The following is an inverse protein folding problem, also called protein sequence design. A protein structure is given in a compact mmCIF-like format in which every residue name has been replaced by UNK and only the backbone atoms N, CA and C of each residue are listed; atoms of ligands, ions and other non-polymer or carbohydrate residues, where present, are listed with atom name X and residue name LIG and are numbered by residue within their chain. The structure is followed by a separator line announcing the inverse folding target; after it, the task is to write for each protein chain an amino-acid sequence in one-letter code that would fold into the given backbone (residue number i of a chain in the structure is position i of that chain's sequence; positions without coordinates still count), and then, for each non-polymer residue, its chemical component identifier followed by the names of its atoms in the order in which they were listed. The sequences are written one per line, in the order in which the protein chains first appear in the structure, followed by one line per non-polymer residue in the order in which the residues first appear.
data_IF_482831834462
#
_entry.id   IF_482831834462
#
_cell.length_a   1.000
_cell.length_b   1.000
_cell.length_c   1.000
_cell.angle_alpha   90.00
_cell.angle_beta   90.00
_cell.angle_gamma   90.00
#
_symmetry.space_group_name_H-M   'P 1'
#
loop_
_entity.id
_entity.type
_entity.pdbx_description
1 polymer ?
#
# COMPACT_ATOMS: atom_id res chain seq x y z
N UNK A 1 -3.75 6.53 -5.14
CA UNK A 1 -2.95 5.53 -4.32
C UNK A 1 -4.51 5.26 -3.30
N UNK A 2 -5.01 3.76 -3.22
CA UNK A 2 -5.44 2.95 -2.60
C UNK A 2 -5.42 2.10 -1.73
N UNK A 3 -5.60 1.70 -0.24
CA UNK A 3 -5.65 0.66 0.50
C UNK A 3 -6.62 0.32 1.24
N UNK A 4 -6.75 -1.13 1.95
CA UNK A 4 -7.20 -1.37 2.91
C UNK A 4 -6.28 -1.81 4.48
N UNK A 5 -6.60 -0.97 5.30
CA UNK A 5 -5.13 -1.17 6.46
C UNK A 5 -5.93 -1.53 7.40
N UNK A 6 -5.78 -2.48 8.38
CA UNK A 6 -6.02 -3.04 9.72
C UNK A 6 -4.86 -2.82 10.82
N UNK A 7 -5.36 -2.89 11.62
CA UNK A 7 -4.36 -2.66 12.57
C UNK A 7 -4.87 -3.76 13.97
N UNK A 8 -3.65 -3.87 14.59
CA UNK A 8 -3.95 -5.16 16.46
C UNK A 8 -3.69 -3.83 17.36
N UNK A 9 -4.77 -4.13 18.41
CA UNK A 9 -5.21 -3.32 19.70
C UNK A 9 -5.50 -2.01 19.53
N UNK A 10 -5.61 -1.19 20.12
CA UNK A 10 -6.71 0.06 20.77
C UNK A 10 -5.44 1.39 20.47
N UNK A 11 -4.00 1.10 20.13
CA UNK A 11 -3.34 2.41 20.15
C UNK A 11 -2.66 2.59 18.64
N UNK A 12 -3.15 1.86 17.83
CA UNK A 12 -2.32 2.02 16.35
C UNK A 12 -3.63 2.69 15.54
N UNK A 13 -3.68 3.81 14.87
CA UNK A 13 -4.21 4.37 14.19
C UNK A 13 -4.14 4.65 13.00
N UNK A 14 -5.54 4.22 12.30
CA UNK A 14 -4.99 4.54 10.79
C UNK A 14 -5.65 5.86 10.07
N UNK A 15 -5.02 6.78 9.44
CA UNK A 15 -5.00 8.22 8.96
C UNK A 15 -5.89 8.99 10.22
N UNK A 16 -5.21 8.64 11.35
CA UNK A 16 -5.99 9.80 12.41
C UNK A 16 -7.18 8.92 13.34
N UNK A 17 -8.15 7.74 12.59
CA UNK A 17 -9.45 8.04 12.70
C UNK A 17 -9.09 6.83 14.52
N UNK A 18 -10.06 6.88 15.01
CA UNK A 18 -9.90 6.09 16.37
C UNK A 18 -9.94 4.14 16.24
N UNK A 19 -8.91 4.35 17.23
CA UNK A 19 -8.52 2.93 16.95
C UNK A 19 -9.42 1.96 17.21
N UNK A 20 -9.99 1.33 16.15
CA UNK A 20 -10.30 -0.33 16.12
C UNK A 20 -9.15 -1.08 16.08
N UNK A 21 -9.28 -1.89 16.47
CA UNK A 21 -8.03 -2.93 16.11
C UNK A 21 -8.50 -4.45 15.84
N UNK A 22 -8.26 -4.68 15.07
CA UNK A 22 -8.75 -6.50 14.62
C UNK A 22 -8.03 -7.12 15.70
N UNK A 23 -9.37 -7.96 16.33
CA UNK A 23 -8.80 -9.25 17.31
C UNK A 23 -8.34 -10.00 16.15
N UNK A 24 -7.32 -10.86 16.91
CA UNK A 24 -6.16 -11.60 16.43
C UNK A 24 -6.79 -13.43 16.87
N UNK A 25 -7.17 -13.46 17.61
CA UNK A 25 -8.39 -14.61 17.97
C UNK A 25 -9.53 -14.67 17.30
N UNK A 26 -9.85 -13.96 16.48
CA UNK A 26 -11.08 -14.03 16.03
C UNK A 26 -11.02 -15.53 15.24
N UNK A 27 -12.08 -16.21 14.52
CA UNK A 27 -12.76 -16.84 13.94
C UNK A 27 -12.96 -16.48 12.60
N UNK A 28 -12.19 -17.82 11.77
CA UNK A 28 -12.60 -17.70 10.13
C UNK A 28 -13.56 -19.07 10.02
N UNK A 29 -14.59 -18.62 9.34
CA UNK A 29 -15.65 -19.33 9.28
C UNK A 29 -15.63 -19.68 8.10
N UNK A 30 -16.19 -20.99 7.47
CA UNK A 30 -15.94 -21.25 6.05
C UNK A 30 -15.51 -20.69 4.97
N UNK A 31 -14.01 -20.05 5.28
CA UNK A 31 -13.03 -19.54 4.70
C UNK A 31 -13.39 -17.94 4.30
N UNK A 32 -14.05 -17.31 5.20
CA UNK A 32 -14.68 -16.00 5.35
C UNK A 32 -14.12 -15.47 6.54
N UNK A 33 -12.96 -14.57 6.25
CA UNK A 33 -12.05 -13.63 7.41
C UNK A 33 -13.03 -12.51 7.54
N UNK A 34 -13.58 -11.87 8.73
CA UNK A 34 -13.79 -10.52 9.47
C UNK A 34 -13.11 -10.03 9.99
N UNK A 35 -12.94 -9.02 9.69
CA UNK A 35 -11.80 -7.67 11.11
C UNK A 35 -11.93 -6.24 10.33
N UNK A 36 -11.93 -5.94 11.49
CA UNK A 36 -11.91 -4.12 11.37
C UNK A 36 -11.09 -3.71 10.25
N UNK A 37 -11.28 -2.36 9.45
CA UNK A 37 -9.98 -2.32 8.50
C UNK A 37 -10.40 -0.80 8.53
N UNK A 38 -9.90 0.10 7.31
CA UNK A 38 -10.20 1.45 7.05
C UNK A 38 -9.32 0.97 5.84
N UNK A 39 -10.26 1.56 4.68
CA UNK A 39 -9.85 1.97 3.45
C UNK A 39 -9.60 3.68 3.42
N UNK A 40 -8.32 3.90 2.73
CA UNK A 40 -7.55 4.95 2.36
C UNK A 40 -7.53 5.23 1.87
N UNK A 41 -7.71 6.47 0.84
CA UNK A 41 -7.17 7.14 -0.39
C UNK A 41 -7.23 8.03 -0.31
N UNK A 42 -5.67 8.64 -1.27
CA UNK A 42 -5.18 9.92 -1.85
C UNK A 42 -5.27 9.88 -3.13
N UNK A 43 -5.49 11.23 -3.74
CA UNK A 43 -5.59 11.43 -5.29
C UNK A 43 -4.18 12.48 -5.59
N UNK A 44 -3.44 12.95 -6.59
CA UNK A 44 -2.66 13.51 -6.82
C UNK A 44 -2.39 13.89 -8.09
N UNK A 45 -1.93 14.97 -8.54
CA UNK A 45 -2.03 15.93 -10.03
C UNK A 45 -0.37 16.97 -9.66
N UNK A 46 -0.77 17.55 -10.74
CA UNK A 46 0.87 18.24 -11.02
C UNK A 46 1.21 19.41 -9.78
N UNK A 47 0.15 19.76 -9.56
CA UNK A 47 -0.29 21.06 -8.22
C UNK A 47 0.25 20.68 -6.79
N UNK A 48 -0.94 19.36 -6.44
CA UNK A 48 -1.20 19.16 -5.37
C UNK A 48 -1.57 17.44 -4.85
N UNK A 49 -1.53 17.30 -4.07
CA UNK A 49 -1.82 16.08 -3.34
C UNK A 49 -3.21 15.95 -2.30
N UNK A 50 -4.49 15.42 -2.96
CA UNK A 50 -5.39 15.71 -1.80
C UNK A 50 -5.27 14.50 -1.22
N UNK A 51 -5.27 14.26 -0.11
CA UNK A 51 -5.23 13.64 1.29
C UNK A 51 -6.69 13.18 1.45
N UNK A 52 -7.03 12.42 2.05
CA UNK A 52 -8.28 11.62 2.71
C UNK A 52 -9.55 11.57 1.82
N UNK A 53 -9.12 11.64 0.29
CA UNK A 53 -10.34 11.24 -0.52
C UNK A 53 -11.67 10.17 -0.46
N UNK A 54 -10.41 9.23 0.43
CA UNK A 54 -11.14 7.79 0.82
C UNK A 54 -10.78 7.87 2.24
N UNK A 55 -11.46 7.80 3.12
CA UNK A 55 -11.33 7.74 4.60
C UNK A 55 -12.68 6.56 5.90
N UNK A 56 -12.67 5.60 5.25
CA UNK A 56 -13.57 4.97 5.87
C UNK A 56 -13.61 3.85 6.31
N UNK A 57 -14.05 3.69 7.99
CA UNK A 57 -13.84 2.12 8.25
C UNK A 57 -14.81 1.67 8.27
N UNK A 58 -14.20 0.45 8.25
CA UNK A 58 -15.51 -0.48 7.86
C UNK A 58 -15.26 -2.43 8.56
N UNK A 59 -16.14 -2.71 9.10
CA UNK A 59 -15.79 -4.43 8.68
C UNK A 59 -15.79 -5.07 7.62
N UNK A 60 -14.01 -5.25 7.15
CA UNK A 60 -13.62 -5.97 6.35
C UNK A 60 -14.06 -7.59 6.45
N UNK A 61 -14.39 -7.85 5.32
CA UNK A 61 -14.53 -9.44 4.56
C UNK A 61 -13.34 -9.78 3.35
N UNK A 62 -12.66 -10.80 3.89
CA UNK A 62 -12.18 -11.94 2.76
C UNK A 62 -12.58 -13.08 2.91
N UNK A 63 -12.48 -13.09 1.42
CA UNK A 63 -13.59 -14.27 1.28
C UNK A 63 -12.59 -15.18 0.08
N UNK A 64 -12.05 -16.39 0.93
CA UNK A 64 -11.37 -17.58 -0.47
C UNK A 64 -11.96 -17.83 -1.21
N UNK A 65 -12.81 -18.14 -1.29
CA UNK A 65 -13.95 -19.32 -1.92
C UNK A 65 -14.33 -17.98 -3.36
N UNK A 66 -14.99 -16.60 -3.08
CA UNK A 66 -15.18 -15.72 -3.95
C UNK A 66 -13.92 -15.13 -4.28
N UNK A 67 -13.02 -15.15 -3.77
CA UNK A 67 -11.41 -14.49 -4.07
C UNK A 67 -11.31 -12.72 -4.01
N UNK A 68 -12.43 -12.70 -2.64
CA UNK A 68 -12.55 -11.22 -2.62
C UNK A 68 -12.13 -10.22 -1.45
N UNK A 69 -11.69 -9.33 -1.54
CA UNK A 69 -11.44 -8.73 -0.28
C UNK A 69 -12.90 -7.36 -0.45
N UNK A 70 -13.70 -7.18 0.53
CA UNK A 70 -14.55 -5.88 0.52
C UNK A 70 -14.35 -4.73 2.00
N UNK A 71 -14.88 -3.52 2.14
CA UNK A 71 -14.78 -3.01 2.90
C UNK A 71 -15.38 -1.99 3.00
N UNK A 72 -17.42 -2.30 3.09
CA UNK A 72 -17.98 -1.08 2.88
C UNK A 72 -18.29 -0.58 4.42
N UNK A 73 -19.14 0.48 4.31
CA UNK A 73 -19.93 0.88 5.49
C UNK A 73 -20.87 1.80 4.82
N UNK A 74 -22.15 1.44 4.92
CA UNK A 74 -23.47 2.39 5.15
C UNK A 74 -23.78 3.52 5.80
N UNK A 75 -24.00 4.74 5.68
CA UNK A 75 -24.23 6.26 6.74
C UNK A 75 -26.26 5.10 6.55
N UNK A 76 -26.39 6.27 7.39
CA UNK A 76 -27.84 6.37 7.92
C UNK A 76 -28.63 6.96 6.71
N UNK A 77 -27.95 7.51 5.64
CA UNK A 77 -28.74 7.74 4.23
C UNK A 77 -28.79 7.48 3.29
N UNK A 78 -28.39 5.71 3.45
CA UNK A 78 -28.07 4.60 2.58
C UNK A 78 -27.04 5.08 1.72
N UNK A 79 -25.88 5.85 1.92
CA UNK A 79 -25.28 6.03 1.22
C UNK A 79 -23.68 5.20 1.90
N UNK A 80 -23.24 4.15 0.43
CA UNK A 80 -22.13 3.38 0.78
C UNK A 80 -20.67 3.93 0.31
N UNK A 81 -19.95 3.99 1.12
CA UNK A 81 -18.46 4.50 1.37
C UNK A 81 -17.47 2.65 1.58
N UNK A 82 -16.55 2.93 0.75
CA UNK A 82 -15.17 1.77 0.85
C UNK A 82 -14.60 1.35 0.34
N UNK A 83 -14.42 0.20 0.08
CA UNK A 83 -14.00 -0.71 -1.39
C UNK A 83 -13.89 -2.38 -1.53
N UNK A 84 -14.10 -2.57 -2.16
CA UNK A 84 -14.19 -3.77 -3.08
C UNK A 84 -12.87 -4.45 -3.81
N UNK A 85 -11.79 -5.45 -4.15
CA UNK A 85 -11.25 -5.90 -4.55
C UNK A 85 -11.38 -7.72 -4.87
N UNK A 86 -11.33 -7.55 -5.95
CA UNK A 86 -12.09 -9.24 -6.64
C UNK A 86 -11.10 -10.16 -7.43
N UNK A 87 -10.45 -10.96 -7.32
CA UNK A 87 -10.05 -11.40 -8.82
C UNK A 87 -10.86 -12.07 -9.65
N UNK A 88 -10.08 -11.37 -10.68
CA UNK A 88 -10.90 -11.76 -12.16
C UNK A 88 -9.96 -13.12 -12.38
N UNK A 89 -10.70 -13.87 -13.18
CA UNK A 89 -10.29 -15.14 -13.69
C UNK A 89 -10.05 -15.31 -15.38
N UNK A 90 -9.98 -14.49 -15.99
CA UNK A 90 -9.57 -13.99 -17.10
C UNK A 90 -8.01 -14.00 -17.69
N UNK A 91 -7.80 -13.85 -16.43
CA UNK A 91 -5.86 -13.53 -16.56
C UNK A 91 -5.00 -14.21 -15.73
N UNK A 92 -4.00 -14.63 -16.09
CA UNK A 92 -3.25 -14.64 -14.69
C UNK A 92 -3.04 -15.01 -13.96
N UNK A 93 -3.12 -13.24 -13.48
CA UNK A 93 -2.83 -11.90 -12.26
C UNK A 93 -4.26 -11.20 -13.00
N UNK A 94 -5.27 -11.24 -12.39
CA UNK A 94 -6.03 -10.05 -12.30
C UNK A 94 -6.46 -9.89 -11.49
N UNK A 95 -7.44 -8.56 -11.23
CA UNK A 95 -8.09 -7.85 -10.25
C UNK A 95 -8.99 -6.79 -10.45
N UNK A 96 -9.87 -6.78 -9.95
CA UNK A 96 -11.10 -5.51 -9.84
C UNK A 96 -10.96 -4.97 -9.12
N UNK A 97 -11.40 -3.25 -8.23
CA UNK A 97 -11.13 -2.48 -7.74
C UNK A 97 -12.23 -1.46 -7.65
N UNK A 98 -12.85 -1.22 -6.85
CA UNK A 98 -13.68 -0.60 -6.62
C UNK A 98 -13.77 -0.01 -5.55
N UNK A 99 -13.58 1.89 -4.83
CA UNK A 99 -13.72 2.10 -3.95
C UNK A 99 -14.35 3.62 -3.98
N UNK A 100 -14.91 3.73 -3.05
CA UNK A 100 -15.55 4.91 -3.36
C UNK A 100 -15.43 5.84 -1.96
N UNK A 101 -15.25 6.90 -1.97
CA UNK A 101 -14.77 7.99 -0.53
C UNK A 101 -15.76 8.70 -0.33
N UNK A 102 -15.48 10.12 -0.07
CA UNK A 102 -16.15 11.29 0.39
C UNK A 102 -15.90 12.17 -1.13
N UNK A 103 -14.88 12.50 -1.78
CA UNK A 103 -14.56 13.47 -2.75
C UNK A 103 -13.91 12.48 -3.87
N UNK A 104 -14.20 10.89 -3.88
CA UNK A 104 -13.65 10.07 -4.79
C UNK A 104 -14.36 8.62 -4.96
N UNK A 105 -14.31 8.45 -6.50
CA UNK A 105 -15.09 7.22 -6.60
C UNK A 105 -14.09 6.71 -7.69
N UNK A 106 -13.74 5.09 -8.13
CA UNK A 106 -12.75 4.76 -8.93
C UNK A 106 -12.96 3.23 -8.80
N UNK A 107 -13.64 3.06 -10.28
CA UNK A 107 -13.77 1.31 -10.83
C UNK A 107 -12.55 1.35 -12.29
N UNK A 108 -11.21 0.42 -11.37
CA UNK A 108 -10.38 0.16 -12.42
C UNK A 108 -10.35 -1.43 -12.34
N UNK A 109 -9.90 -1.93 -13.67
CA UNK A 109 -9.01 -3.12 -13.47
C UNK A 109 -7.69 -3.13 -13.76
N UNK A 110 -7.11 -4.05 -12.95
CA UNK A 110 -5.40 -4.18 -12.93
C UNK A 110 -4.93 -5.50 -13.31
N UNK A 111 -4.09 -5.85 -14.37
CA UNK A 111 -3.28 -7.31 -14.72
C UNK A 111 -2.01 -7.31 -15.24
N UNK A 112 -1.30 -8.21 -14.68
CA UNK A 112 0.01 -8.45 -14.88
C UNK A 112 0.37 -9.62 -15.26
N UNK A 113 1.68 -9.62 -16.26
CA UNK A 113 2.16 -10.92 -16.63
C UNK A 113 2.56 -11.57 -15.30
N UNK A 114 3.22 -13.06 -15.32
CA UNK A 114 3.71 -13.78 -14.58
C UNK A 114 4.97 -14.35 -14.91
N UNK A 115 5.79 -13.86 -15.80
CA UNK A 115 6.75 -13.70 -16.93
C UNK A 115 8.43 -13.56 -16.39
N UNK A 116 8.14 -12.48 -15.20
CA UNK A 116 9.75 -11.96 -14.98
C UNK A 116 9.35 -11.67 -13.23
N UNK A 117 10.45 -11.18 -12.57
CA UNK A 117 10.50 -10.55 -11.13
C UNK A 117 9.38 -9.20 -11.13
N UNK A 118 9.60 -9.01 -11.95
CA UNK A 118 8.57 -7.16 -12.22
C UNK A 118 7.83 -7.68 -12.50
N UNK A 119 6.96 -8.85 -12.67
CA UNK A 119 5.48 -8.76 -13.45
C UNK A 119 4.80 -9.64 -12.66
N UNK A 120 5.95 -11.00 -11.57
CA UNK A 120 5.42 -11.70 -11.05
C UNK A 120 5.55 -11.14 -9.36
N UNK A 121 4.23 -11.60 -8.08
CA UNK A 121 4.74 -10.89 -7.50
C UNK A 121 5.98 -11.98 -6.68
N UNK A 122 6.45 -10.52 -6.17
CA UNK A 122 8.35 -10.72 -5.25
C UNK A 122 7.86 -10.56 -4.04
N UNK A 123 8.43 -10.98 -3.06
CA UNK A 123 8.94 -11.08 -1.74
C UNK A 123 10.14 -9.70 -1.56
N UNK A 124 9.78 -8.47 -1.56
CA UNK A 124 10.35 -7.25 -1.65
C UNK A 124 11.44 -7.32 -0.15
N UNK A 125 10.74 -7.47 0.95
CA UNK A 125 11.19 -7.34 2.43
C UNK A 125 10.17 -8.66 2.77
N UNK A 126 11.55 -9.22 3.72
CA UNK A 126 10.63 -10.58 4.50
C UNK A 126 12.13 -10.21 5.80
N UNK A 127 11.64 -9.63 7.10
CA UNK A 127 12.15 -9.70 8.43
C UNK A 127 11.43 -10.40 9.15
N UNK A 128 11.98 -11.50 9.69
CA UNK A 128 11.87 -12.28 10.77
C UNK A 128 12.30 -12.60 12.07
N UNK A 129 11.96 -11.53 13.39
CA UNK A 129 12.75 -11.39 14.04
C UNK A 129 12.36 -11.65 15.68
N UNK A 130 12.88 -12.27 17.12
CA UNK A 130 12.40 -12.42 18.30
C UNK A 130 11.28 -10.88 18.75
N UNK A 131 11.80 -9.70 18.11
CA UNK A 131 11.45 -8.58 18.37
C UNK A 131 10.20 -7.93 17.34
N UNK A 132 9.82 -8.78 16.64
CA UNK A 132 8.87 -8.49 15.67
C UNK A 132 9.24 -8.81 13.78
N UNK A 133 8.35 -8.90 12.98
CA UNK A 133 8.64 -8.54 11.59
C UNK A 133 8.44 -7.91 10.67
N UNK A 134 8.54 -8.29 9.55
CA UNK A 134 8.16 -7.23 8.54
C UNK A 134 7.86 -7.79 6.83
N UNK A 135 7.03 -7.92 6.45
CA UNK A 135 6.87 -8.77 4.90
C UNK A 135 6.58 -7.60 4.49
N UNK A 136 6.67 -7.33 2.82
CA UNK A 136 6.29 -7.17 1.85
C UNK A 136 6.33 -7.64 0.70
N UNK A 137 5.03 -8.30 0.03
CA UNK A 137 4.97 -8.37 -1.10
C UNK A 137 4.34 -7.81 -1.98
N UNK A 138 5.09 -7.36 -3.53
CA UNK A 138 4.69 -6.48 -3.99
C UNK A 138 4.52 -7.15 -5.24
N UNK A 139 3.80 -6.59 -6.82
CA UNK A 139 3.95 -6.76 -8.04
C UNK A 139 3.99 -5.36 -8.34
N UNK A 140 5.37 -5.53 -8.81
CA UNK A 140 5.86 -4.03 -9.52
C UNK A 140 5.27 -3.58 -10.42
N UNK A 141 4.98 -4.05 -11.19
CA UNK A 141 4.73 -3.80 -12.61
C UNK A 141 2.97 -4.63 -13.09
N UNK A 142 2.22 -3.92 -12.77
CA UNK A 142 0.74 -4.18 -13.38
C UNK A 142 0.07 -3.05 -14.69
N UNK A 143 -0.48 -3.91 -15.59
CA UNK A 143 -1.34 -2.43 -16.24
C UNK A 143 -2.93 -2.50 -15.37
N UNK A 144 -3.29 -1.18 -15.81
CA UNK A 144 -4.35 -0.68 -15.20
C UNK A 144 -5.31 0.13 -16.37
N UNK A 145 -6.66 0.15 -16.28
CA UNK A 145 -7.11 1.09 -17.23
C UNK A 145 -9.07 1.02 -15.44
N UNK A 146 -9.29 1.96 -16.01
CA UNK A 146 -10.66 2.34 -15.62
C UNK A 146 -10.96 3.99 -15.51
N UNK A 147 -12.11 4.49 -14.77
CA UNK A 147 -12.73 5.10 -14.21
C UNK A 147 -12.34 5.54 -13.21
N UNK A 148 -12.32 7.21 -12.78
CA UNK A 148 -11.87 7.86 -11.94
C UNK A 148 -12.05 8.83 -11.99
N UNK A 149 -13.66 8.95 -10.75
CA UNK A 149 -14.13 10.50 -10.23
C UNK A 149 -13.35 11.30 -9.41
N UNK A 150 -12.34 12.24 -9.18
CA UNK A 150 -11.34 12.44 -8.33
C UNK A 150 -12.18 14.09 -8.20
N UNK A 151 -11.25 14.29 -7.26
CA UNK A 151 -11.60 16.07 -6.68
C UNK A 151 -11.57 17.14 -8.03
N UNK A 152 -10.45 16.84 -8.79
CA UNK A 152 -9.93 17.43 -10.04
C UNK A 152 -11.31 17.36 -11.34
N UNK A 153 -11.89 16.60 -11.05
CA UNK A 153 -13.02 15.65 -12.23
C UNK A 153 -12.86 14.30 -12.81
N UNK A 154 -13.90 13.55 -13.24
CA UNK A 154 -14.09 12.36 -14.08
C UNK A 154 -13.16 11.83 -15.06
N UNK A 155 -11.91 11.02 -15.12
CA UNK A 155 -11.25 10.95 -16.05
C UNK A 155 -11.23 8.96 -16.21
N UNK A 156 -11.02 9.00 -17.43
CA UNK A 156 -10.53 7.82 -17.90
C UNK A 156 -9.26 7.48 -17.79
N UNK A 157 -8.13 6.37 -17.02
CA UNK A 157 -6.95 6.04 -16.58
C UNK A 157 -6.52 4.79 -17.17
N UNK A 158 -5.26 5.08 -18.17
CA UNK A 158 -4.83 3.61 -18.02
C UNK A 158 -3.04 4.03 -18.04
N UNK A 159 -2.47 2.87 -17.23
CA UNK A 159 -1.10 3.12 -17.36
C UNK A 159 -0.68 1.51 -16.46
N UNK A 160 0.67 2.01 -16.03
CA UNK A 160 1.37 1.13 -15.60
C UNK A 160 0.99 1.21 -13.84
N UNK A 161 0.33 0.21 -12.88
CA UNK A 161 0.45 0.37 -11.28
C UNK A 161 1.16 -0.59 -10.54
N UNK A 162 1.20 -0.13 -9.28
CA UNK A 162 2.23 -0.84 -8.03
C UNK A 162 1.15 -1.74 -7.02
N UNK A 163 1.42 -3.29 -6.98
CA UNK A 163 0.20 -3.19 -5.87
C UNK A 163 1.27 -4.16 -4.87
N UNK A 164 0.82 -3.74 -3.91
CA UNK A 164 1.69 -4.74 -2.58
C UNK A 164 1.01 -4.67 -1.46
N UNK A 165 0.83 -5.69 -0.56
CA UNK A 165 0.62 -6.12 1.00
C UNK A 165 1.84 -6.16 1.59
N UNK A 166 1.76 -5.41 2.73
CA UNK A 166 2.33 -5.30 3.69
C UNK A 166 2.17 -5.44 4.99
N UNK A 167 2.79 -6.19 5.71
CA UNK A 167 2.86 -6.40 6.95
C UNK A 167 3.70 -6.01 8.18
N UNK A 168 3.54 -5.27 9.30
CA UNK A 168 4.36 -4.92 10.43
C UNK A 168 4.01 -5.87 11.65
N UNK A 169 4.73 -6.28 12.55
CA UNK A 169 4.47 -6.87 13.74
C UNK A 169 5.92 -6.30 14.29
N UNK A 170 5.62 -5.04 13.86
CA UNK A 170 6.85 -4.13 14.83
C UNK A 170 6.55 -2.74 14.91
N UNK A 171 7.40 -1.52 16.17
CA UNK A 171 6.71 -0.84 16.34
C UNK A 171 7.13 0.53 14.80
N UNK A 172 6.25 1.23 14.30
CA UNK A 172 5.94 1.53 13.28
C UNK A 172 7.00 3.17 13.45
N UNK A 173 8.30 3.08 12.81
CA UNK A 173 9.06 4.58 12.67
C UNK A 173 8.65 5.00 11.37
N UNK A 174 8.83 6.51 11.27
CA UNK A 174 8.24 7.16 10.29
C UNK A 174 9.67 6.70 9.06
N UNK A 175 8.96 6.46 7.80
CA UNK A 175 9.60 5.64 6.59
C UNK A 175 9.19 6.87 5.52
N UNK A 176 10.09 6.77 4.57
CA UNK A 176 9.81 7.26 3.17
C UNK A 176 10.26 5.80 2.19
N UNK A 177 8.74 5.66 1.69
CA UNK A 177 8.43 4.66 0.28
C UNK A 177 8.95 5.13 -0.84
N UNK A 178 9.66 5.39 -1.58
CA UNK A 178 9.96 5.62 -2.99
C UNK A 178 9.45 4.11 -3.86
N UNK A 179 8.28 4.24 -4.86
CA UNK A 179 8.77 3.34 -6.04
C UNK A 179 8.06 4.33 -7.25
N UNK A 180 9.35 3.68 -8.60
CA UNK A 180 9.45 4.23 -9.21
C UNK A 180 9.10 3.25 -10.65
N UNK A 181 8.57 3.40 -11.34
CA UNK A 181 9.19 2.95 -12.84
C UNK A 181 9.69 3.65 -14.01
N UNK A 182 10.38 3.34 -15.10
CA UNK A 182 10.98 4.13 -15.95
C UNK A 182 10.18 3.79 -17.44
N UNK A 183 10.59 4.79 -18.18
CA UNK A 183 9.66 3.98 -19.43
C UNK A 183 10.46 3.05 -20.14
N UNK A 184 11.57 2.54 -19.66
CA UNK A 184 12.35 1.13 -20.21
C UNK A 184 11.90 0.11 -19.61
N UNK A 185 10.56 0.23 -18.40
CA UNK A 185 10.08 -0.90 -17.85
C UNK A 185 11.35 -1.45 -17.07
N UNK A 186 12.31 -0.53 -16.55
CA UNK A 186 12.77 -0.62 -15.01
C UNK A 186 12.25 -0.14 -13.99
N UNK A 187 12.52 -0.49 -12.57
CA UNK A 187 11.86 -0.13 -11.41
C UNK A 187 12.95 0.24 -10.49
N UNK A 188 12.68 1.27 -9.90
CA UNK A 188 13.47 1.77 -8.45
C UNK A 188 12.38 1.65 -7.52
N UNK A 189 12.79 1.30 -6.00
CA UNK A 189 12.28 0.80 -4.82
C UNK A 189 12.74 1.40 -3.67
N UNK A 190 12.61 2.16 -3.02
CA UNK A 190 13.17 2.69 -1.24
C UNK A 190 12.43 2.66 -0.61
N UNK A 191 12.51 1.62 0.77
CA UNK A 191 11.92 1.86 1.86
C UNK A 191 13.50 2.43 2.89
N UNK A 192 13.37 3.64 3.42
CA UNK A 192 14.08 4.51 4.38
C UNK A 192 13.67 4.78 5.40
N UNK A 193 13.34 4.05 6.50
CA UNK A 193 13.35 4.63 7.93
C UNK A 193 14.25 5.48 8.45
N UNK A 194 13.72 6.38 8.71
CA UNK A 194 13.92 8.13 9.58
C UNK A 194 13.38 8.59 10.62
N UNK A 195 14.73 9.21 11.58
CA UNK A 195 14.27 10.30 12.70
C UNK A 195 14.82 11.90 12.38
N UNK A 196 13.88 12.54 13.08
CA UNK A 196 13.43 13.93 12.64
C UNK A 196 12.80 14.53 13.49
N UNK A 197 12.85 15.61 13.45
CA UNK A 197 11.62 16.64 14.47
C UNK A 197 10.20 16.06 14.33
N UNK A 198 9.98 15.59 13.28
CA UNK A 198 8.58 15.17 12.95
C UNK A 198 7.96 14.01 14.22
N UNK A 199 9.28 13.36 14.70
CA UNK A 199 8.88 12.56 16.28
C UNK A 199 8.69 13.35 17.33
N UNK A 200 8.18 14.52 17.31
CA UNK A 200 7.70 15.44 18.40
C UNK A 200 6.52 15.84 17.91
N UNK A 201 6.05 15.27 16.70
CA UNK A 201 4.94 16.13 16.06
C UNK A 201 3.49 15.28 16.62
N UNK A 202 2.31 15.58 16.98
CA UNK A 202 1.00 14.93 16.88
C UNK A 202 0.41 15.44 16.07
N UNK A 203 0.09 14.18 15.15
CA UNK A 203 -0.86 14.08 14.11
C UNK A 203 0.00 14.13 12.92
N UNK A 204 -0.70 13.93 11.87
CA UNK A 204 -0.16 13.80 10.48
C UNK A 204 0.06 14.80 9.75
N UNK A 205 0.23 16.20 9.81
CA UNK A 205 0.35 17.32 9.06
C UNK A 205 2.10 17.77 9.34
N UNK A 206 2.43 18.32 7.61
CA UNK A 206 3.83 18.73 7.41
C UNK A 206 4.10 19.49 8.39
N UNK A 207 5.27 20.28 8.70
CA UNK A 207 5.89 21.18 9.17
C UNK A 207 5.28 22.56 8.14
N UNK A 208 5.38 23.61 8.66
CA UNK A 208 5.16 24.57 7.26
C UNK A 208 6.70 25.09 6.98
N UNK A 209 7.92 24.72 7.43
CA UNK A 209 8.97 24.80 7.43
C UNK A 209 10.05 23.14 6.79
N UNK A 210 9.69 23.18 5.24
CA UNK A 210 10.93 22.72 4.13
C UNK A 210 11.77 22.29 4.91
N UNK A 211 12.78 23.01 5.89
CA UNK A 211 13.77 22.87 6.27
C UNK A 211 13.98 21.89 7.87
N UNK A 212 12.73 21.55 7.75
CA UNK A 212 12.31 21.09 9.37
C UNK A 212 12.04 19.79 8.80
N UNK A 213 11.45 19.74 7.67
CA UNK A 213 11.19 18.15 6.89
C UNK A 213 12.22 17.71 6.46
N UNK A 214 13.13 18.50 6.08
CA UNK A 214 14.30 17.73 5.88
C UNK A 214 15.95 17.66 6.78
N UNK A 215 15.30 17.81 7.90
CA UNK A 215 16.08 17.46 8.68
C UNK A 215 15.71 16.24 9.49
N UNK A 216 15.96 15.32 8.44
CA UNK A 216 15.97 13.88 8.86
C UNK A 216 17.49 13.14 8.72
N UNK A 217 17.57 12.26 9.99
CA UNK A 217 18.55 10.87 9.49
C UNK A 217 18.02 9.45 9.11
N UNK A 218 18.61 9.06 8.20
CA UNK A 218 18.22 7.85 8.06
C UNK A 218 18.65 7.22 9.05
N UNK A 219 17.77 5.86 9.12
CA UNK A 219 18.52 4.89 10.12
C UNK A 219 19.58 3.81 8.70
N UNK A 220 20.60 3.80 8.95
CA UNK A 220 21.61 3.22 8.13
C UNK A 220 21.40 2.15 8.60
N UNK A 221 21.13 0.61 7.71
CA UNK A 221 21.70 -0.59 7.92
C UNK A 221 23.38 -0.59 7.71
N UNK A 222 24.01 -0.24 8.61
CA UNK A 222 25.72 -0.55 8.29
C UNK A 222 25.13 -1.99 8.52
N UNK A 223 25.93 -2.77 7.21
CA UNK A 223 26.16 -4.44 7.04
C UNK A 223 27.02 -4.71 7.77
N UNK A 224 26.50 -5.26 9.23
CA UNK A 224 27.46 -5.89 9.85
C UNK A 224 27.56 -7.39 9.20
N UNK A 225 28.95 -7.49 8.36
CA UNK A 225 29.47 -9.04 8.23
C UNK A 225 29.77 -9.29 6.69
N UNK A 226 31.20 -9.06 6.70
CA UNK A 226 31.89 -9.81 5.84
C UNK A 226 31.44 -9.72 3.93
N UNK A 227 32.10 -8.98 3.18
CA UNK A 227 33.45 -9.25 2.16
C UNK A 227 32.79 -10.35 1.18
N UNK A 228 32.57 -9.48 -0.09
CA UNK A 228 32.47 -10.02 -1.42
C UNK A 228 32.61 -9.37 -2.47
N UNK A 229 33.35 -8.90 -3.05
CA UNK A 229 34.29 -8.05 -3.81
C UNK A 229 33.99 -8.72 -5.22
N UNK A 230 32.52 -8.91 -5.65
CA UNK A 230 32.48 -9.20 -6.92
C UNK A 230 33.17 -8.22 -8.01
N UNK A 231 34.64 -8.54 -8.38
CA UNK A 231 34.79 -7.83 -9.48
C UNK A 231 34.16 -8.49 -10.78
N UNK A 232 34.05 -7.80 -11.82
CA UNK A 232 33.53 -7.81 -12.63
C UNK A 232 34.41 -8.43 -14.00
N UNK A 233 34.70 -9.36 -14.42
CA UNK A 233 35.72 -10.21 -15.36
C UNK A 233 34.59 -9.82 -16.28
N UNK A 234 35.02 -8.84 -17.34
CA UNK A 234 34.56 -9.01 -18.55
C UNK A 234 35.54 -9.59 -19.58
N UNK A 235 34.94 -11.03 -20.50
CA UNK A 235 35.39 -11.26 -20.79
C UNK A 235 34.87 -11.17 -22.03
N UNK A 236 35.50 -10.71 -23.33
CA UNK A 236 35.08 -10.32 -24.29
C UNK A 236 36.27 -11.52 -25.57
N UNK A 237 36.18 -12.44 -26.14
CA UNK A 237 36.85 -13.07 -26.86
C UNK A 237 35.66 -13.66 -27.65
N UNK A 238 36.01 -13.35 -29.18
CA UNK A 238 34.62 -13.64 -30.30
C UNK A 238 34.95 -12.21 -30.94
#
# INVERSE_FOLDING_TARGET
MFSVAACVGDQSRVNGLPPRGMDLDREVTDGVDRFDATTVGWAGDDEAVHDHVVRQPAEAVLSREDQRLEAWAEAEDGTVRGSEVTALSDRPLGLRAHVIGDDAEAEFEAWGALDSKMTSPHRSLDIDTPLGGAEVVAWRQMEFEGEFDLPTGTETLSGSCYFQRVCFDMPLLPWKWVWALFPDGTSFSLLMPFLGPHVFRRGYGFSSSNRLERLTIPFDRRRSGTGGRTTATSSSTG
#
